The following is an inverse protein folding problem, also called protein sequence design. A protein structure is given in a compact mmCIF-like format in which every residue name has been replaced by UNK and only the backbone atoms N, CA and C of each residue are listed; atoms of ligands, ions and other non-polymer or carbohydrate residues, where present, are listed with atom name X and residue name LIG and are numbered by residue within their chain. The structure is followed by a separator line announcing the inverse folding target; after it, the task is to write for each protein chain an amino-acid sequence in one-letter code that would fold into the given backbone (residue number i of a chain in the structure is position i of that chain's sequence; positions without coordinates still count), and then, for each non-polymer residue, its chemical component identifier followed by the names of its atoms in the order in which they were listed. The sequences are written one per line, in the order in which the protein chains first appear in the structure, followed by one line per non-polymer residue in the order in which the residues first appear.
data_IF_751293558641
#
_entry.id   IF_751293558641
#
_cell.length_a   1.000
_cell.length_b   1.000
_cell.length_c   1.000
_cell.angle_alpha   90.00
_cell.angle_beta   90.00
_cell.angle_gamma   90.00
#
_symmetry.space_group_name_H-M   'P 1'
#
loop_
_entity.id
_entity.type
_entity.pdbx_description
1 polymer ?
#
# COMPACT_ATOMS: atom_id res chain seq x y z
N UNK A 1 -11.33 -18.32 17.21
CA UNK A 1 -11.27 -16.94 17.71
C UNK A 1 -11.43 -15.74 15.68
N UNK A 2 -11.82 -14.91 16.54
CA UNK A 2 -11.89 -14.25 15.11
C UNK A 2 -10.58 -13.08 14.32
N UNK A 3 -10.24 -13.23 13.75
CA UNK A 3 -8.89 -12.30 13.39
C UNK A 3 -9.11 -11.17 13.71
N UNK A 4 -8.25 -10.78 13.97
CA UNK A 4 -7.35 -9.33 14.12
C UNK A 4 -6.06 -8.84 13.18
N UNK A 5 -6.69 -7.35 12.37
CA UNK A 5 -6.01 -6.90 12.19
C UNK A 5 -5.85 -5.39 12.35
N UNK A 6 -4.86 -5.28 13.06
CA UNK A 6 -4.31 -3.82 14.09
C UNK A 6 -4.08 -2.72 12.77
N UNK A 7 -4.39 -2.10 12.74
CA UNK A 7 -4.04 -1.22 11.25
C UNK A 7 -4.63 0.53 11.38
N UNK A 8 -4.46 1.34 10.22
CA UNK A 8 -4.83 2.50 9.76
C UNK A 8 -5.16 2.39 8.45
N UNK A 9 -6.07 3.20 7.48
CA UNK A 9 -6.46 2.99 6.43
C UNK A 9 -5.95 3.89 5.65
N UNK A 10 -5.22 4.92 6.41
CA UNK A 10 -4.13 5.77 5.79
C UNK A 10 -2.55 4.94 4.78
N UNK A 11 -2.63 4.15 5.89
CA UNK A 11 -1.40 3.31 5.98
C UNK A 11 -1.36 2.09 4.18
N UNK A 12 -0.71 2.47 3.48
CA UNK A 12 -0.08 1.65 2.57
C UNK A 12 -0.70 -0.01 2.86
N UNK A 13 0.36 -0.01 3.35
CA UNK A 13 0.43 -1.40 3.41
C UNK A 13 -0.71 -1.96 4.57
N UNK A 14 -1.48 -0.82 5.20
CA UNK A 14 -2.68 -1.29 6.08
C UNK A 14 -3.92 -1.81 5.13
N UNK A 15 -4.09 -0.70 3.77
CA UNK A 15 -5.19 -0.92 3.13
C UNK A 15 -4.60 -2.27 2.00
N UNK A 16 -3.54 -2.29 1.34
CA UNK A 16 -3.26 -3.42 1.18
C UNK A 16 -3.63 -4.83 2.00
N UNK A 17 -3.53 -5.10 3.05
CA UNK A 17 -3.71 -6.22 3.74
C UNK A 17 -5.66 -5.97 4.25
N UNK A 18 -6.08 -5.28 4.39
CA UNK A 18 -7.47 -5.07 4.22
C UNK A 18 -8.68 -5.21 3.53
N UNK A 19 -7.76 -4.96 2.27
CA UNK A 19 -8.19 -5.19 0.58
C UNK A 19 -8.74 -6.21 0.52
N UNK A 20 -7.27 -7.03 0.18
CA UNK A 20 -7.43 -8.26 0.11
C UNK A 20 -8.33 -9.21 1.33
N UNK A 21 -8.48 -8.67 2.10
CA UNK A 21 -9.05 -9.28 3.62
C UNK A 21 -10.58 -9.26 2.94
N UNK A 22 -11.19 -8.05 2.83
CA UNK A 22 -12.54 -7.28 2.67
C UNK A 22 -13.05 -8.29 0.81
N UNK A 23 -12.21 -8.51 0.10
CA UNK A 23 -12.29 -8.65 -1.45
C UNK A 23 -12.71 -10.19 -0.79
N UNK A 24 -11.78 -11.02 0.09
CA UNK A 24 -12.02 -12.38 -0.17
C UNK A 24 -13.31 -12.87 1.22
N UNK A 25 -14.36 -11.79 1.44
CA UNK A 25 -14.87 -11.76 2.27
C UNK A 25 -14.61 -12.34 3.54
N UNK A 26 -13.58 -12.43 3.94
CA UNK A 26 -13.23 -12.87 5.41
C UNK A 26 -13.38 -11.79 6.35
N UNK A 27 -14.15 -12.39 7.77
CA UNK A 27 -14.87 -11.93 8.71
C UNK A 27 -13.60 -12.03 9.50
N UNK A 28 -13.55 -10.71 10.20
CA UNK A 28 -11.91 -10.00 10.97
C UNK A 28 -12.70 -8.81 11.93
N UNK A 29 -11.88 -8.71 12.90
CA UNK A 29 -11.76 -7.34 13.41
C UNK A 29 -11.01 -6.25 12.76
N UNK A 30 -11.29 -5.09 12.64
CA UNK A 30 -10.59 -4.25 11.85
C UNK A 30 -10.08 -3.62 13.61
N UNK A 31 -8.94 -3.29 14.05
CA UNK A 31 -8.67 -2.90 15.41
C UNK A 31 -8.04 -1.67 14.83
N UNK A 32 -8.82 -0.85 14.77
CA UNK A 32 -7.97 0.60 14.55
C UNK A 32 -7.02 1.74 15.32
N UNK A 33 -5.41 1.82 15.09
CA UNK A 33 -4.58 2.47 15.82
C UNK A 33 -3.92 3.72 14.88
N UNK A 34 -4.53 4.68 15.74
CA UNK A 34 -3.94 6.20 15.30
C UNK A 34 -2.71 6.13 15.14
N UNK A 35 -2.20 7.17 14.36
CA UNK A 35 -0.78 7.37 14.14
C UNK A 35 -0.29 8.83 15.13
N UNK A 36 0.60 7.87 16.07
CA UNK A 36 1.11 9.09 16.99
C UNK A 36 0.55 9.07 18.40
N UNK A 37 -0.77 7.69 18.31
CA UNK A 37 -1.21 6.62 19.39
C UNK A 37 -0.23 6.47 20.46
N UNK A 38 0.02 6.39 22.14
CA UNK A 38 0.42 5.56 22.93
C UNK A 38 0.60 4.21 22.68
N UNK A 39 0.00 3.65 22.23
CA UNK A 39 -0.30 2.21 21.32
C UNK A 39 0.75 1.39 20.79
N UNK A 40 1.09 2.25 20.09
CA UNK A 40 2.54 1.81 19.27
C UNK A 40 4.00 1.37 20.49
N UNK A 41 3.62 1.96 21.51
CA UNK A 41 4.88 1.98 22.73
C UNK A 41 4.20 1.06 23.64
N UNK A 42 2.98 0.22 23.72
CA UNK A 42 2.32 -0.02 24.83
C UNK A 42 3.13 -1.53 25.35
N UNK A 43 3.32 -2.09 26.09
CA UNK A 43 4.22 -3.57 26.38
C UNK A 43 3.22 -4.43 25.55
N UNK A 44 1.82 -4.05 25.75
CA UNK A 44 0.71 -5.46 24.69
C UNK A 44 0.99 -4.88 23.05
N UNK A 45 0.94 -4.06 22.87
CA UNK A 45 1.14 -3.94 21.21
C UNK A 45 2.59 -4.43 20.77
N UNK A 46 3.58 -4.12 21.93
CA UNK A 46 5.23 -4.48 21.44
C UNK A 46 5.21 -6.31 21.46
N UNK A 47 4.39 -6.83 21.96
CA UNK A 47 4.47 -7.84 22.32
C UNK A 47 4.29 -8.40 21.10
N UNK A 48 3.25 -8.05 20.26
CA UNK A 48 2.41 -8.44 18.91
C UNK A 48 3.37 -7.90 17.83
N UNK A 49 4.09 -7.02 17.93
CA UNK A 49 5.37 -6.36 17.22
C UNK A 49 5.88 -5.56 17.88
N UNK A 50 7.26 -6.58 17.89
CA UNK A 50 8.60 -5.20 18.56
C UNK A 50 9.35 -3.89 17.77
N UNK A 51 8.46 -3.86 16.54
CA UNK A 51 8.87 -2.56 16.09
C UNK A 51 8.35 -1.10 16.23
N UNK A 52 6.87 -1.73 17.22
CA UNK A 52 5.89 -0.29 17.19
C UNK A 52 5.31 -0.12 16.06
N UNK A 53 5.32 -1.03 14.71
CA UNK A 53 3.95 -0.66 13.60
C UNK A 53 3.23 -1.17 13.05
N UNK A 54 2.19 -0.85 12.27
CA UNK A 54 0.74 -1.27 11.62
C UNK A 54 1.73 -2.01 10.13
N UNK A 55 0.49 -2.79 9.68
CA UNK A 55 0.23 -3.30 10.36
C UNK A 55 0.24 -4.90 11.20
N UNK A 56 -0.29 -5.00 11.73
CA UNK A 56 -0.28 -6.38 12.45
C UNK A 56 -1.60 -7.68 12.37
N UNK A 57 -1.41 -8.85 11.89
CA UNK A 57 -2.50 -9.53 12.10
C UNK A 57 -2.08 -10.29 13.79
N UNK A 58 -3.23 -10.80 13.44
CA UNK A 58 -3.49 -11.59 15.02
C UNK A 58 -4.87 -12.90 14.75
N UNK A 59 -3.87 -13.54 14.70
CA UNK A 59 -4.95 -15.14 14.04
C UNK A 59 -4.27 -15.84 16.02
N UNK A 60 -5.66 -15.89 16.57
CA UNK A 60 -5.72 -16.57 17.70
C UNK A 60 -4.08 -16.18 18.64
N UNK A 61 -3.34 -16.92 19.18
CA UNK A 61 -2.03 -16.53 19.71
C UNK A 61 -0.76 -16.47 18.89
N UNK A 62 -1.34 -17.04 17.09
CA UNK A 62 -0.06 -16.18 16.57
C UNK A 62 -0.15 -14.89 16.27
N UNK A 63 0.62 -14.14 15.85
CA UNK A 63 0.81 -12.88 15.46
C UNK A 63 1.81 -12.69 14.27
N UNK A 64 1.82 -11.98 13.03
CA UNK A 64 2.27 -11.52 11.81
C UNK A 64 2.46 -10.14 11.76
N UNK A 65 3.53 -9.84 11.70
CA UNK A 65 3.81 -7.81 11.08
C UNK A 65 4.11 -7.71 9.81
N UNK A 66 4.25 -6.81 9.00
CA UNK A 66 4.48 -6.50 7.67
C UNK A 66 3.61 -7.35 6.63
N UNK A 67 2.49 -6.13 5.97
CA UNK A 67 1.60 -6.39 5.00
C UNK A 67 1.76 -7.32 4.08
N UNK A 68 2.87 -7.41 3.32
CA UNK A 68 3.48 -8.29 2.60
C UNK A 68 4.01 -9.67 3.05
N UNK A 69 3.67 -9.75 4.16
CA UNK A 69 4.12 -11.38 4.82
C UNK A 69 2.89 -11.95 5.34
N UNK A 70 1.39 -10.69 5.86
CA UNK A 70 0.42 -10.89 6.33
C UNK A 70 -0.49 -11.57 5.24
N UNK A 71 -0.22 -10.69 4.02
CA UNK A 71 -1.15 -11.22 2.58
C UNK A 71 -1.15 -12.64 2.17
N UNK A 72 0.33 -12.81 1.77
CA UNK A 72 1.17 -14.74 1.75
C UNK A 72 0.21 -15.35 2.52
N UNK A 73 0.65 -15.59 3.88
CA UNK A 73 -0.07 -16.17 5.49
C UNK A 73 -1.92 -16.25 5.38
N UNK A 74 -2.09 -14.96 5.07
CA UNK A 74 -4.16 -15.22 4.84
C UNK A 74 -4.30 -15.89 3.10
N UNK A 75 -3.47 -15.62 2.73
CA UNK A 75 -3.60 -16.28 1.15
C UNK A 75 -3.38 -17.75 1.23
N UNK A 76 -2.46 -18.22 2.10
CA UNK A 76 -2.35 -19.58 2.43
C UNK A 76 -3.25 -20.55 3.26
N UNK A 77 -3.53 -19.38 4.35
CA UNK A 77 -4.32 -19.99 5.13
C UNK A 77 -5.45 -20.55 4.59
N UNK A 78 -5.92 -19.40 4.23
CA UNK A 78 -7.54 -19.58 3.47
C UNK A 78 -7.72 -20.13 2.15
N UNK A 79 -6.61 -20.69 1.09
CA UNK A 79 -6.20 -21.00 -0.32
C UNK A 79 -6.81 -20.37 -1.17
N UNK A 80 -6.57 -18.60 -1.15
CA UNK A 80 -6.93 -18.14 -2.13
C UNK A 80 -5.43 -18.05 -3.47
N UNK A 81 -5.67 -18.84 -3.95
CA UNK A 81 -4.86 -19.63 -4.99
C UNK A 81 -5.49 -18.71 -6.26
N UNK A 82 -6.08 -17.80 -6.22
CA UNK A 82 -6.37 -16.51 -7.50
C UNK A 82 -5.67 -15.20 -6.90
N UNK A 83 -5.71 -15.08 -5.62
CA UNK A 83 -4.75 -13.67 -5.59
C UNK A 83 -3.17 -14.67 -5.44
N UNK A 84 -2.57 -15.63 -5.00
CA UNK A 84 -1.70 -16.30 -4.62
C UNK A 84 -1.67 -17.41 -5.36
N UNK A 85 -0.99 -17.83 -6.59
CA UNK A 85 -1.37 -18.82 -7.36
C UNK A 85 0.06 -19.93 -7.09
N UNK A 86 -0.65 -21.10 -6.88
CA UNK A 86 0.27 -22.32 -6.48
C UNK A 86 1.31 -22.63 -7.49
N UNK A 87 0.95 -22.41 -8.47
CA UNK A 87 2.29 -22.69 -9.47
C UNK A 87 3.36 -22.07 -9.04
N UNK A 88 4.99 -22.73 -9.16
CA UNK A 88 5.82 -22.15 -8.72
C UNK A 88 6.66 -20.81 -9.50
N UNK A 89 5.80 -21.02 -10.65
CA UNK A 89 6.64 -20.39 -11.42
C UNK A 89 5.54 -18.33 -11.17
N UNK A 90 4.30 -18.48 -11.37
CA UNK A 90 3.78 -17.53 -11.14
C UNK A 90 3.73 -17.11 -9.69
N UNK A 91 3.57 -18.19 -8.97
CA UNK A 91 4.24 -17.64 -6.82
C UNK A 91 5.21 -17.02 -7.07
N UNK A 92 6.53 -17.55 -7.88
CA UNK A 92 7.58 -16.42 -7.39
C UNK A 92 7.65 -15.12 -8.45
N UNK A 93 6.95 -14.62 -9.30
CA UNK A 93 6.86 -13.51 -9.72
C UNK A 93 5.82 -12.76 -9.13
N UNK A 94 4.67 -13.06 -8.28
CA UNK A 94 4.64 -12.64 -6.69
C UNK A 94 5.22 -11.90 -5.88
N UNK A 95 6.07 -12.80 -5.35
CA UNK A 95 7.19 -12.83 -4.68
C UNK A 95 8.12 -11.94 -5.01
N UNK A 96 8.50 -11.82 -6.34
CA UNK A 96 9.35 -11.16 -7.10
C UNK A 96 9.15 -9.50 -6.62
N UNK A 97 7.41 -9.68 -6.76
CA UNK A 97 7.29 -7.69 -6.63
C UNK A 97 7.21 -7.33 -5.18
N UNK A 98 6.65 -8.14 -4.22
CA UNK A 98 6.67 -7.95 -3.06
C UNK A 98 7.70 -7.74 -2.25
N UNK A 99 9.00 -8.83 -2.45
CA UNK A 99 10.24 -7.83 -2.34
C UNK A 99 10.53 -6.91 -3.01
N UNK A 100 10.75 -6.28 -4.06
CA UNK A 100 10.99 -5.29 -4.69
C UNK A 100 10.58 -4.15 -4.10
N UNK A 101 9.02 -4.15 -3.78
CA UNK A 101 8.54 -3.14 -3.57
C UNK A 101 9.02 -2.64 -1.96
N UNK A 102 9.75 -2.92 -1.13
CA UNK A 102 9.90 -2.71 0.01
C UNK A 102 11.53 -1.60 -0.15
N UNK A 103 11.91 -1.70 -1.00
CA UNK A 103 13.34 -1.10 -1.45
C UNK A 103 12.85 0.21 -2.84
N UNK A 104 11.97 -0.09 -3.13
CA UNK A 104 11.21 0.87 -4.24
C UNK A 104 9.81 1.36 -4.33
N UNK A 105 9.07 0.97 -4.45
CA UNK A 105 7.66 1.70 -4.80
C UNK A 105 7.78 2.33 -3.14
N UNK A 106 7.67 1.34 -2.26
CA UNK A 106 7.22 1.57 -0.77
C UNK A 106 8.46 3.38 -0.24
N UNK A 107 9.38 3.46 -1.02
CA UNK A 107 9.85 4.47 -0.85
C UNK A 107 9.48 6.05 -1.05
N UNK A 108 8.07 5.96 -1.78
CA UNK A 108 7.36 7.17 -1.66
C UNK A 108 6.84 7.39 -0.64
N UNK A 109 6.23 6.56 0.49
CA UNK A 109 6.09 7.64 2.27
C UNK A 109 7.04 8.19 2.37
N UNK A 110 8.28 7.76 2.36
CA UNK A 110 9.51 7.96 3.09
C UNK A 110 10.26 9.54 2.25
N UNK A 111 10.10 9.54 0.84
CA UNK A 111 10.84 10.38 -0.03
C UNK A 111 10.02 11.47 -0.51
N UNK A 112 8.97 11.42 -0.13
CA UNK A 112 7.66 12.21 -0.86
C UNK A 112 6.50 12.48 -0.02
N UNK A 113 5.49 11.48 0.42
CA UNK A 113 4.52 11.83 1.38
C UNK A 113 4.92 12.95 2.71
N UNK A 114 6.36 12.21 3.67
CA UNK A 114 6.66 13.20 4.95
C UNK A 114 7.40 14.20 4.43
N UNK A 115 8.46 14.18 3.62
CA UNK A 115 8.73 15.33 3.03
C UNK A 115 7.97 16.71 2.51
N UNK A 116 6.62 16.08 1.58
CA UNK A 116 5.87 17.38 1.63
C UNK A 116 4.89 17.77 2.98
N UNK A 117 4.59 16.73 3.81
CA UNK A 117 3.71 17.13 4.95
C UNK A 117 4.77 18.46 5.55
N UNK A 118 5.65 17.50 6.36
CA UNK A 118 6.49 18.67 6.77
C UNK A 118 6.93 19.69 6.09
N UNK A 119 6.80 19.76 4.70
CA UNK A 119 7.22 21.31 3.84
C UNK A 119 5.63 21.98 4.18
N UNK A 120 4.53 21.25 4.04
CA UNK A 120 3.52 21.58 4.53
C UNK A 120 3.09 22.55 5.99
N UNK A 121 3.73 21.66 6.87
CA UNK A 121 3.85 22.32 8.37
C UNK A 121 4.92 23.09 9.02
N UNK A 122 6.00 23.41 7.74
CA UNK A 122 6.76 24.20 7.64
C UNK A 122 7.94 23.94 8.96
N UNK A 123 8.03 22.94 9.24
CA UNK A 123 9.33 21.77 10.03
C UNK A 123 9.93 20.76 9.05
N UNK A 124 9.87 20.87 7.71
CA UNK A 124 10.64 20.66 6.94
C UNK A 124 12.86 20.76 7.37
N UNK A 125 13.56 19.18 7.13
CA UNK A 125 14.46 19.81 6.78
C UNK A 125 14.91 20.13 5.38
N UNK A 126 16.78 20.83 5.65
CA UNK A 126 17.00 20.87 4.13
C UNK A 126 17.47 19.69 3.11
N UNK A 127 17.39 18.21 3.75
CA UNK A 127 17.69 17.49 3.09
C UNK A 127 15.94 16.78 2.46
N UNK A 128 14.96 17.07 3.12
CA UNK A 128 13.49 16.71 2.88
C UNK A 128 13.37 18.20 1.53
N UNK A 129 13.67 19.03 1.81
CA UNK A 129 13.14 20.00 0.95
C UNK A 129 14.10 19.76 -0.31
N UNK A 130 14.79 19.07 -0.76
CA UNK A 130 16.00 18.19 -1.50
C UNK A 130 14.95 17.90 -2.08
N UNK A 131 14.22 16.33 -1.25
CA UNK A 131 13.66 15.23 -1.49
C UNK A 131 11.69 15.34 -2.63
N UNK A 132 11.79 16.29 -1.81
CA UNK A 132 10.37 17.18 -2.96
C UNK A 132 10.48 17.86 -3.86
N UNK A 133 12.24 18.83 -4.13
CA UNK A 133 12.33 19.34 -5.37
C UNK A 133 12.66 17.59 -6.88
N UNK A 134 13.39 16.93 -6.03
CA UNK A 134 13.08 15.47 -6.66
C UNK A 134 12.44 14.64 -7.15
N UNK A 135 11.34 14.92 -6.49
CA UNK A 135 9.98 14.31 -6.55
C UNK A 135 9.39 13.79 -7.76
N UNK A 136 9.21 14.41 -8.95
CA UNK A 136 9.04 14.27 -9.84
C UNK A 136 9.69 13.60 -10.98
N UNK A 137 11.20 13.74 -10.63
CA UNK A 137 12.40 12.62 -10.94
C UNK A 137 11.93 11.22 -10.62
N UNK A 138 12.09 11.12 -9.10
CA UNK A 138 11.64 10.18 -8.28
C UNK A 138 10.40 8.76 -9.26
N UNK A 139 9.40 9.86 -9.11
CA UNK A 139 8.10 9.20 -9.59
C UNK A 139 7.81 8.93 -10.70
N UNK A 140 8.74 9.52 -11.80
CA UNK A 140 9.29 9.28 -13.47
C UNK A 140 10.01 7.80 -13.01
N UNK A 141 10.75 7.77 -12.57
CA UNK A 141 11.40 6.55 -12.66
C UNK A 141 11.11 5.43 -12.24
N UNK A 142 9.58 5.49 -11.00
CA UNK A 142 9.57 4.61 -10.65
C UNK A 142 8.24 3.83 -11.54
N UNK A 143 6.99 4.96 -11.98
CA UNK A 143 6.26 4.94 -13.12
C UNK A 143 6.83 4.13 -14.58
N UNK A 144 7.75 4.82 -14.80
CA UNK A 144 8.92 4.04 -15.84
C UNK A 144 9.38 2.45 -15.58
N UNK A 145 9.60 2.00 -14.38
CA UNK A 145 9.82 0.55 -13.99
C UNK A 145 8.35 0.15 -13.83
N UNK A 146 7.29 0.42 -13.45
CA UNK A 146 5.88 -0.17 -13.58
C UNK A 146 5.22 -0.51 -14.56
N UNK A 147 5.69 -0.05 -15.82
CA UNK A 147 5.47 0.56 -17.15
C UNK A 147 5.91 -0.89 -18.12
N UNK A 148 7.43 -1.47 -17.32
CA UNK A 148 8.18 -2.52 -17.59
C UNK A 148 7.80 -3.99 -17.29
N UNK A 149 7.00 -3.93 -15.82
CA UNK A 149 6.69 -4.85 -14.86
C UNK A 149 5.15 -5.25 -16.03
N UNK A 150 4.54 -4.58 -16.49
CA UNK A 150 3.38 -4.74 -16.87
C UNK A 150 3.59 -5.24 -18.46
N UNK A 151 3.82 -6.22 -18.31
CA UNK A 151 4.09 -6.86 -19.34
C UNK A 151 2.64 -7.69 -19.56
N UNK A 152 1.97 -8.12 -18.84
CA UNK A 152 0.75 -8.66 -19.05
C UNK A 152 -0.66 -7.22 -18.50
N UNK A 153 -1.54 -7.48 -18.31
CA UNK A 153 -2.33 -6.67 -17.86
C UNK A 153 -2.18 -5.83 -16.12
N UNK A 154 -1.73 -6.88 -15.78
CA UNK A 154 -1.27 -7.06 -13.99
C UNK A 154 0.33 -7.36 -13.47
N UNK A 155 0.74 -6.86 -12.44
CA UNK A 155 1.96 -6.65 -11.83
C UNK A 155 2.81 -7.58 -12.22
N UNK A 156 2.32 -8.90 -11.44
CA UNK A 156 2.88 -10.58 -11.44
C UNK A 156 3.47 -11.40 -13.05
N UNK A 157 2.95 -10.38 -13.97
CA UNK A 157 2.67 -11.22 -15.19
C UNK A 157 1.35 -11.93 -15.37
N UNK A 158 0.25 -12.09 -14.54
CA UNK A 158 -1.09 -12.30 -14.16
C UNK A 158 -1.90 -11.68 -15.08
N UNK A 159 -3.13 -12.77 -15.72
CA UNK A 159 -4.12 -11.98 -16.64
C UNK A 159 -5.59 -11.95 -14.92
N UNK A 160 -5.22 -11.95 -14.12
CA UNK A 160 -5.85 -11.37 -12.78
C UNK A 160 -5.36 -10.76 -12.01
N UNK A 161 -5.37 -10.22 -11.04
CA UNK A 161 -4.54 -8.94 -9.95
C UNK A 161 -4.62 -9.98 -8.81
N UNK A 162 -3.30 -10.00 -8.42
CA UNK A 162 -2.89 -10.95 -7.43
C UNK A 162 -2.01 -10.10 -6.65
N UNK A 163 -1.31 -10.37 -5.18
CA UNK A 163 -1.36 -9.37 -4.12
C UNK A 163 0.07 -8.71 -4.36
N UNK A 164 0.26 -9.16 -5.27
CA UNK A 164 1.38 -7.84 -5.91
C UNK A 164 1.07 -6.27 -6.13
N UNK A 165 -0.19 -6.79 -7.26
CA UNK A 165 -1.15 -5.76 -7.60
C UNK A 165 -1.84 -4.62 -6.35
N UNK A 166 -2.01 -5.94 -5.19
CA UNK A 166 -2.76 -4.30 -4.05
C UNK A 166 -1.51 -4.22 -3.53
N UNK A 167 -0.25 -4.21 -2.72
CA UNK A 167 0.65 -4.05 -2.62
C UNK A 167 1.17 -2.48 -3.28
N UNK A 168 1.16 -2.68 -4.51
CA UNK A 168 1.36 -2.01 -5.72
C UNK A 168 0.44 -0.44 -6.22
N UNK A 169 -0.73 -0.81 -5.91
CA UNK A 169 -1.75 0.22 -6.08
C UNK A 169 -1.88 0.78 -4.78
N UNK A 170 -1.67 0.15 -3.98
CA UNK A 170 -1.81 1.46 -2.73
C UNK A 170 -1.25 2.52 -2.58
N UNK A 171 0.25 2.31 -2.93
CA UNK A 171 1.28 2.97 -2.81
C UNK A 171 0.77 3.98 -4.19
N UNK A 172 0.35 3.75 -5.40
CA UNK A 172 0.24 4.53 -6.28
C UNK A 172 -0.66 5.25 -6.66
N UNK A 173 -1.56 4.94 -6.34
CA UNK A 173 -3.18 5.61 -5.58
C UNK A 173 -3.10 6.84 -5.26
N UNK A 174 -2.28 6.67 -4.13
CA UNK A 174 -1.80 7.87 -3.36
C UNK A 174 -1.42 8.96 -3.56
N UNK A 175 -0.84 8.31 -4.67
CA UNK A 175 0.28 9.71 -5.88
C UNK A 175 -0.62 10.26 -6.44
N UNK A 176 -2.19 9.83 -7.27
CA UNK A 176 -3.02 9.67 -8.02
C UNK A 176 -3.84 10.70 -6.75
N UNK A 177 -4.20 10.49 -5.72
CA UNK A 177 -4.92 11.31 -4.88
C UNK A 177 -4.58 12.43 -4.46
N UNK A 178 -2.93 12.49 -4.63
CA UNK A 178 -2.30 13.96 -4.08
C UNK A 178 -2.56 14.85 -5.04
N UNK A 179 -2.47 14.04 -6.75
CA UNK A 179 -1.90 14.71 -7.91
C UNK A 179 -0.99 15.66 -8.07
N UNK A 180 0.05 14.81 -7.63
CA UNK A 180 1.16 15.36 -7.73
C UNK A 180 2.01 14.74 -8.57
N UNK A 181 1.57 14.11 -9.57
CA UNK A 181 2.18 13.03 -10.66
C UNK A 181 1.16 13.15 -12.14
N UNK A 182 1.58 13.48 -13.49
CA UNK A 182 0.71 13.44 -14.30
C UNK A 182 1.05 11.13 -15.01
N UNK A 183 0.34 10.31 -15.28
CA UNK A 183 0.24 9.22 -15.19
C UNK A 183 0.39 9.22 -16.94
N UNK A 184 -0.30 10.40 -17.71
CA UNK A 184 -0.82 10.35 -18.76
C UNK A 184 0.21 9.61 -19.93
N UNK A 185 1.91 9.74 -19.83
CA UNK A 185 2.40 9.14 -20.49
C UNK A 185 2.80 7.99 -20.31
N UNK A 186 2.51 6.98 -19.30
CA UNK A 186 2.58 5.54 -19.32
C UNK A 186 1.40 5.12 -19.15
N UNK A 187 1.00 4.43 -20.73
CA UNK A 187 -0.48 3.98 -20.99
C UNK A 187 -0.49 2.60 -20.49
N UNK A 188 0.23 1.42 -20.27
CA UNK A 188 -0.23 0.65 -19.47
C UNK A 188 0.07 0.73 -18.34
N UNK A 189 0.57 1.56 -17.15
CA UNK A 189 0.41 1.80 -15.65
C UNK A 189 -0.91 2.39 -16.16
N UNK A 190 -1.10 3.10 -16.58
CA UNK A 190 -2.44 4.01 -16.41
C UNK A 190 -3.57 3.34 -16.82
N UNK A 191 -4.05 2.01 -17.97
CA UNK A 191 -4.21 1.06 -17.89
C UNK A 191 -4.74 0.40 -16.84
N UNK A 192 -3.39 -0.34 -16.02
CA UNK A 192 -3.59 -0.80 -14.77
C UNK A 192 -4.21 0.18 -13.75
N UNK A 193 -3.67 1.11 -13.80
CA UNK A 193 -4.98 1.78 -12.41
C UNK A 193 -6.04 2.01 -12.64
N UNK A 194 -6.29 1.83 -13.89
CA UNK A 194 -8.22 1.80 -14.16
C UNK A 194 -8.54 0.71 -13.57
N UNK A 195 -7.76 -0.57 -14.12
CA UNK A 195 -8.54 -1.77 -14.02
C UNK A 195 -8.69 -1.84 -12.38
N UNK A 196 -7.36 -1.40 -11.85
CA UNK A 196 -7.27 -1.89 -9.97
C UNK A 196 -8.50 -0.85 -9.27
N UNK A 197 -9.24 0.44 -10.13
CA UNK A 197 -10.29 0.71 -9.70
C UNK A 197 -11.47 0.43 -9.61
N UNK A 198 -11.77 -0.56 -11.25
CA UNK A 198 -12.56 -1.41 -10.79
C UNK A 198 -13.19 -2.44 -9.88
N UNK A 199 -12.12 -2.79 -9.17
CA UNK A 199 -12.33 -3.44 -8.24
C UNK A 199 -13.00 -3.13 -7.06
N UNK A 200 -13.71 -4.79 -6.44
CA UNK A 200 -14.65 -4.31 -5.33
C UNK A 200 -14.06 -3.63 -3.85
N UNK A 201 -14.72 -2.88 -3.58
CA UNK A 201 -14.40 -2.42 -2.22
C UNK A 201 -13.11 -1.30 -2.30
N UNK A 202 -12.69 -0.83 -3.74
CA UNK A 202 -12.02 -0.14 -3.60
C UNK A 202 -11.84 1.37 -2.82
N UNK A 203 -13.24 1.97 -3.43
CA UNK A 203 -13.47 3.17 -2.80
C UNK A 203 -13.85 3.68 -1.49
N UNK A 204 -14.13 2.08 -0.48
CA UNK A 204 -14.34 2.18 1.13
C UNK A 204 -12.87 1.89 1.59
N UNK A 205 -11.89 1.35 0.97
CA UNK A 205 -10.70 1.14 1.38
C UNK A 205 -10.01 2.40 1.69
N UNK A 206 -9.98 3.11 0.03
CA UNK A 206 -9.12 4.44 -0.05
C UNK A 206 -10.02 5.89 0.74
N UNK A 207 -11.07 5.74 1.26
CA UNK A 207 -12.04 6.60 1.38
C UNK A 207 -11.47 7.55 2.39
N UNK A 208 -10.72 6.37 3.61
CA UNK A 208 -9.59 7.17 4.85
C UNK A 208 -8.57 8.17 4.51
N UNK A 209 -7.99 7.28 3.81
CA UNK A 209 -6.88 7.90 2.68
C UNK A 209 -7.38 9.66 2.26
N UNK A 210 -8.30 9.48 1.64
CA UNK A 210 -9.06 10.60 0.72
C UNK A 210 -9.14 12.06 1.62
N UNK A 211 -9.85 11.17 2.93
CA UNK A 211 -10.38 12.35 3.66
C UNK A 211 -8.49 13.26 4.30
N UNK A 212 -7.39 11.91 5.07
CA UNK A 212 -6.73 12.64 5.25
C UNK A 212 -6.02 13.55 4.13
N UNK A 213 -5.55 13.32 3.36
CA UNK A 213 -4.95 14.46 2.17
C UNK A 213 -5.93 15.39 2.05
N UNK A 214 -7.04 15.41 1.79
CA UNK A 214 -7.95 16.71 1.69
C UNK A 214 -7.64 17.42 2.82
N UNK A 215 -8.02 16.49 4.30
CA UNK A 215 -7.67 17.73 5.30
C UNK A 215 -6.13 18.14 6.08
N UNK A 216 -5.26 17.33 5.32
CA UNK A 216 -3.86 17.75 5.87
C UNK A 216 -3.47 18.69 4.43
N UNK A 217 -4.14 19.03 3.39
CA UNK A 217 -3.82 20.08 2.43
C UNK A 217 -2.60 19.47 1.36
N UNK A 218 -2.88 17.85 1.64
CA UNK A 218 -1.56 17.01 0.65
C UNK A 218 -2.20 16.91 -0.86
N UNK A 219 -3.59 17.32 -1.08
CA UNK A 219 -4.21 17.44 -2.47
C UNK A 219 -3.74 18.37 -3.03
N UNK A 220 -3.27 18.21 -4.10
CA UNK A 220 -3.00 19.72 -5.34
C UNK A 220 -4.25 19.84 -5.71
N UNK A 221 -5.11 20.89 -5.89
CA UNK A 221 -6.41 21.31 -6.96
C UNK A 221 -5.89 20.53 -8.24
N UNK A 222 -6.51 19.61 -8.32
CA UNK A 222 -6.66 18.75 -10.30
C UNK A 222 -6.67 20.33 -10.95
N UNK A 223 -6.41 20.46 -11.50
CA UNK A 223 -6.96 21.59 -12.67
C UNK A 223 -7.74 21.05 -13.14
N UNK A 224 -9.39 21.60 -12.68
CA UNK A 224 -10.27 20.80 -13.52
C UNK A 224 -10.06 21.14 -15.14
#
# INVERSE_FOLDING_TARGET
MTIKLYANLISQPSRAAEWVMRLKHLEHELVRTDFGSPTFTSPEFLALNPNGLIPVLQDGDFSLFKGNAIMPYLAERFNWTDLYPGDVQAHAKVNQYLHWHHTNARLVTSKVLVPLMHTKQNVATPEEAVMVKDTPTLLAKLVALMEKFLVKDFVAESDHPTLADFAAYCEFVQIELMGIFDFSGYPKFSAWMQRMKTLPFHDEIHATLDTFLASSGLKTKASS
#
